data_IF_306291459687
#
_entry.id   IF_306291459687
#
_cell.length_a   1.000
_cell.length_b   1.000
_cell.length_c   1.000
_cell.angle_alpha   90.00
_cell.angle_beta   90.00
_cell.angle_gamma   90.00
#
_symmetry.space_group_name_H-M   'P 1'
#
loop_
_entity.id
_entity.type
_entity.pdbx_description
1 polymer ?
#
# COMPACT_ATOMS: atom_id res chain seq x y z
N UNK A 1 -1.32 -16.03 26.26
CA UNK A 1 -1.79 -14.86 25.44
C UNK A 1 -0.56 -14.56 23.84
N UNK A 2 -1.15 -14.07 23.08
CA UNK A 2 -0.54 -14.20 21.70
C UNK A 2 -0.28 -13.07 22.16
N UNK A 3 0.89 -12.39 21.80
CA UNK A 3 1.41 -10.66 21.55
C UNK A 3 2.39 -11.47 20.24
N UNK A 4 1.50 -12.14 19.52
CA UNK A 4 2.25 -12.47 17.57
C UNK A 4 1.86 -10.98 17.18
N UNK A 5 3.38 -10.39 16.66
CA UNK A 5 3.16 -9.62 16.10
C UNK A 5 2.45 -9.66 14.88
N UNK A 6 2.02 -8.64 14.43
CA UNK A 6 1.11 -7.78 13.28
C UNK A 6 1.93 -8.44 11.95
N UNK A 7 1.70 -9.10 10.96
CA UNK A 7 2.26 -9.38 9.57
C UNK A 7 1.54 -8.78 8.51
N UNK A 8 1.89 -8.91 7.37
CA UNK A 8 0.94 -8.24 5.91
C UNK A 8 0.67 -10.18 5.61
N UNK A 9 -0.86 -9.99 5.42
CA UNK A 9 -1.27 -11.50 5.07
C UNK A 9 -1.55 -11.09 3.34
N UNK A 10 -1.97 -10.07 2.68
CA UNK A 10 -2.47 -10.20 1.44
C UNK A 10 -2.63 -8.92 0.98
N UNK A 11 -2.69 -8.45 -0.56
CA UNK A 11 -2.90 -7.01 -1.26
C UNK A 11 -4.55 -7.11 -0.55
N UNK A 12 -5.11 -5.47 -0.66
CA UNK A 12 -6.28 -5.48 -0.50
C UNK A 12 -6.44 -3.73 -0.93
N UNK A 13 -7.58 -3.65 -1.63
CA UNK A 13 -8.18 -2.32 -2.43
C UNK A 13 -9.23 -2.06 -2.49
N UNK A 14 -9.38 -0.65 -1.62
CA UNK A 14 -11.13 -0.47 -1.76
C UNK A 14 -11.84 -0.24 -3.30
N UNK A 15 -12.93 -0.94 -2.73
CA UNK A 15 -14.15 -0.63 -4.00
C UNK A 15 -14.58 0.71 -4.45
N UNK A 16 -14.78 1.06 -5.32
CA UNK A 16 -15.53 2.53 -5.32
C UNK A 16 -16.75 2.62 -4.65
N UNK A 17 -16.67 3.77 -3.78
CA UNK A 17 -18.56 3.99 -3.65
C UNK A 17 -18.95 4.10 -5.05
N UNK A 18 -20.51 3.19 -4.93
CA UNK A 18 -21.47 3.28 -5.61
C UNK A 18 -21.87 4.65 -5.95
N UNK A 19 -22.30 5.16 -7.20
CA UNK A 19 -22.63 6.68 -7.59
C UNK A 19 -23.71 6.62 -6.36
N UNK A 20 -25.13 5.83 -6.27
CA UNK A 20 -25.94 5.76 -5.76
C UNK A 20 -25.74 5.47 -4.26
N UNK A 21 -24.98 5.57 -4.09
CA UNK A 21 -24.60 5.51 -2.37
C UNK A 21 -25.60 5.71 -1.55
N UNK A 22 -26.52 5.84 -1.03
CA UNK A 22 -26.96 6.44 0.13
C UNK A 22 -26.31 6.38 1.41
N UNK A 23 -25.67 7.14 2.19
CA UNK A 23 -25.14 7.10 3.15
C UNK A 23 -23.84 6.00 3.13
N UNK A 24 -23.10 7.16 2.62
CA UNK A 24 -21.57 6.45 2.99
C UNK A 24 -21.22 5.30 2.66
N UNK A 25 -21.53 4.66 1.99
CA UNK A 25 -21.37 3.31 1.82
C UNK A 25 -19.86 3.84 1.38
N UNK A 26 -19.05 3.01 2.76
CA UNK A 26 -17.32 3.27 2.94
C UNK A 26 -16.92 1.43 1.92
N UNK A 27 -17.16 2.15 0.92
CA UNK A 27 -16.62 0.87 -0.06
C UNK A 27 -15.70 -0.16 0.41
N UNK A 28 -16.32 -1.51 0.16
CA UNK A 28 -15.84 -2.53 0.35
C UNK A 28 -14.59 -2.93 0.25
N UNK A 29 -13.76 -3.89 0.95
CA UNK A 29 -12.46 -3.88 0.71
C UNK A 29 -12.24 -5.25 0.49
N UNK A 30 -11.83 -4.99 -0.88
CA UNK A 30 -11.58 -6.65 -1.64
C UNK A 30 -9.89 -7.10 -1.07
N UNK A 31 -9.75 -8.26 -0.97
CA UNK A 31 -8.63 -8.53 -0.62
C UNK A 31 -8.25 -9.64 -1.90
N UNK A 32 -6.53 -10.24 -1.65
CA UNK A 32 -6.31 -11.18 -2.90
C UNK A 32 -4.64 -11.25 -2.87
N UNK A 33 -3.80 -12.57 -3.28
CA UNK A 33 -2.74 -12.74 -3.04
C UNK A 33 -1.61 -11.70 -3.61
N UNK A 34 -2.24 -10.57 -4.64
CA UNK A 34 -1.54 -9.51 -5.06
C UNK A 34 -2.69 -8.40 -5.37
N UNK A 35 -2.22 -7.01 -5.62
CA UNK A 35 -3.00 -6.20 -6.44
C UNK A 35 -3.75 -6.53 -7.49
N UNK A 36 -3.22 -7.15 -8.68
CA UNK A 36 -2.94 -7.36 -9.79
C UNK A 36 -4.57 -8.51 -9.57
N UNK A 37 -4.21 -9.61 -8.95
CA UNK A 37 -5.30 -10.67 -8.94
C UNK A 37 -6.61 -9.46 -8.67
N UNK A 38 -6.60 -8.81 -7.55
CA UNK A 38 -8.15 -7.86 -7.34
C UNK A 38 -8.33 -7.25 -8.44
N UNK A 39 -7.17 -6.64 -9.47
CA UNK A 39 -7.51 -5.84 -10.60
C UNK A 39 -7.99 -6.76 -11.95
N UNK A 40 -7.47 -7.88 -11.67
CA UNK A 40 -8.38 -8.91 -12.96
C UNK A 40 -9.52 -9.44 -12.37
N UNK A 41 -10.13 -9.34 -11.31
CA UNK A 41 -11.45 -9.66 -10.70
C UNK A 41 -12.53 -8.25 -10.68
N UNK A 42 -12.08 -7.35 -10.45
CA UNK A 42 -12.94 -6.17 -10.03
C UNK A 42 -13.10 -5.30 -11.00
N UNK A 43 -11.46 -5.03 -11.60
CA UNK A 43 -11.35 -4.18 -12.23
C UNK A 43 -11.72 -2.50 -12.37
N UNK A 44 -12.85 -1.81 -12.91
CA UNK A 44 -13.15 -0.41 -12.83
C UNK A 44 -13.83 -0.43 -11.81
N UNK A 45 -14.13 -1.54 -10.96
CA UNK A 45 -14.98 -1.25 -9.47
C UNK A 45 -14.47 -0.91 -8.03
N UNK A 46 -12.78 -0.98 -8.77
CA UNK A 46 -11.70 -0.51 -7.59
C UNK A 46 -11.70 1.02 -7.86
N UNK A 47 -11.48 1.44 -6.40
CA UNK A 47 -11.10 2.66 -6.06
C UNK A 47 -9.88 3.11 -6.61
N UNK A 48 -9.88 4.47 -7.37
CA UNK A 48 -8.20 4.83 -7.58
C UNK A 48 -7.93 6.00 -7.01
N UNK A 49 -8.71 6.23 -5.92
CA UNK A 49 -8.38 7.88 -4.94
C UNK A 49 -6.92 6.87 -4.03
N UNK A 50 -6.15 8.38 -4.07
CA UNK A 50 -5.09 7.92 -2.59
C UNK A 50 -5.57 7.47 -1.70
N UNK A 51 -5.10 6.07 -1.29
CA UNK A 51 -4.87 4.80 -0.02
C UNK A 51 -5.99 4.51 -0.18
N UNK A 52 -6.50 3.89 -1.36
CA UNK A 52 -7.26 3.19 -1.94
C UNK A 52 -6.68 1.60 -1.97
N UNK A 53 -5.50 1.44 -2.25
CA UNK A 53 -4.69 0.28 -2.79
C UNK A 53 -3.70 0.24 -1.23
N UNK A 54 -3.49 -1.24 -0.49
CA UNK A 54 -3.14 -1.26 0.47
C UNK A 54 -3.30 -2.98 0.98
N UNK A 55 -3.26 -3.27 2.15
CA UNK A 55 -2.47 -4.96 2.56
C UNK A 55 -3.94 -4.86 3.20
N UNK A 56 -3.89 -6.14 3.87
CA UNK A 56 -4.66 -6.59 4.85
C UNK A 56 -3.66 -7.90 5.82
N UNK A 57 -4.16 -7.24 7.59
CA UNK A 57 -2.90 -7.62 8.57
C UNK A 57 -3.23 -8.68 8.92
N UNK A 58 -2.28 -9.27 9.54
CA UNK A 58 -3.09 -10.65 10.75
C UNK A 58 -3.79 -10.15 11.99
N UNK A 59 -3.89 -9.00 12.09
CA UNK A 59 -4.35 -8.35 13.24
C UNK A 59 -6.25 -7.85 12.56
N UNK A 60 -6.72 -8.64 10.87
CA UNK A 60 -7.93 -8.23 10.53
C UNK A 60 -7.81 -6.78 10.37
N UNK A 61 -6.82 -5.77 9.84
CA UNK A 61 -7.21 -4.96 9.62
C UNK A 61 -6.76 -4.12 8.16
N UNK A 62 -7.22 -3.05 7.49
CA UNK A 62 -6.87 -2.64 6.20
C UNK A 62 -5.64 -1.37 7.00
N UNK A 63 -4.10 -1.68 5.82
CA UNK A 63 -3.36 -0.34 6.47
C UNK A 63 -3.03 -0.25 4.69
N UNK A 64 -2.46 1.42 4.72
CA UNK A 64 -2.34 1.89 3.35
C UNK A 64 -0.41 1.33 3.36
N UNK A 65 -0.42 1.70 2.19
CA UNK A 65 0.63 0.98 1.31
C UNK A 65 2.44 1.56 2.36
N UNK A 66 2.08 2.49 2.96
CA UNK A 66 3.22 3.25 3.46
C UNK A 66 2.98 2.43 5.05
N UNK A 67 2.14 1.87 5.26
CA UNK A 67 1.43 1.63 6.26
C UNK A 67 2.53 0.61 6.48
N UNK A 68 1.63 -0.30 5.75
CA UNK A 68 2.25 -1.71 5.67
C UNK A 68 3.88 -1.96 5.60
N UNK A 69 4.81 -0.72 5.17
CA UNK A 69 5.81 -1.34 5.02
C UNK A 69 6.87 -1.45 6.13
N UNK A 70 6.16 -0.41 6.85
CA UNK A 70 6.15 -0.67 8.23
C UNK A 70 6.23 -1.59 9.05
N UNK A 71 5.10 -2.32 8.75
CA UNK A 71 4.18 -3.30 9.43
C UNK A 71 5.19 -4.98 8.80
N UNK A 72 5.37 -4.86 7.62
CA UNK A 72 6.34 -6.02 7.29
C UNK A 72 7.86 -5.53 7.20
N UNK A 73 8.01 -5.02 7.63
CA UNK A 73 9.88 -4.68 8.37
C UNK A 73 9.80 -4.84 9.53
N UNK A 74 8.59 -4.33 10.65
CA UNK A 74 8.60 -5.26 12.29
C UNK A 74 8.78 -6.77 12.09
N UNK A 75 7.75 -7.21 11.37
CA UNK A 75 7.28 -8.40 11.09
C UNK A 75 8.23 -9.30 10.46
N UNK A 76 9.60 -8.91 10.43
CA UNK A 76 10.86 -9.50 9.23
C UNK A 76 10.17 -10.16 7.83
N UNK A 77 9.13 -9.79 6.98
CA UNK A 77 9.07 -10.03 5.77
C UNK A 77 9.22 -9.26 4.53
N UNK A 78 10.51 -7.98 5.28
CA UNK A 78 11.38 -7.53 4.34
C UNK A 78 12.02 -6.75 4.91
N UNK A 79 13.54 -6.60 4.08
CA UNK A 79 14.73 -6.10 4.87
C UNK A 79 14.15 -4.47 4.69
N UNK A 80 15.83 -4.06 5.01
CA UNK A 80 15.62 -2.30 5.12
C UNK A 80 15.64 -1.14 3.92
N UNK A 81 16.23 -2.04 3.27
CA UNK A 81 16.57 -1.68 1.52
C UNK A 81 15.25 -1.50 0.96
N UNK A 82 14.47 -2.49 1.06
CA UNK A 82 12.68 -2.70 0.60
C UNK A 82 11.58 -1.56 1.04
N UNK A 83 11.85 -1.85 2.43
CA UNK A 83 10.94 -1.19 3.45
C UNK A 83 10.95 0.36 3.25
N UNK A 84 12.56 0.89 3.33
CA UNK A 84 12.54 2.53 3.46
C UNK A 84 13.00 3.24 2.01
N UNK A 85 13.42 4.69 2.18
CA UNK A 85 13.84 5.27 0.74
C UNK A 85 15.24 5.27 1.26
N UNK A 86 16.51 4.76 0.37
CA UNK A 86 17.63 4.97 0.67
C UNK A 86 18.08 6.70 0.29
N UNK A 87 19.18 7.10 0.85
CA UNK A 87 20.11 8.43 0.30
C UNK A 87 20.21 8.32 -0.39
N UNK A 88 21.23 7.47 -1.93
CA UNK A 88 21.54 7.29 -2.77
C UNK A 88 19.78 7.31 -3.81
N UNK A 89 18.86 6.27 -3.80
CA UNK A 89 17.73 6.60 -4.42
C UNK A 89 17.03 7.96 -3.94
N UNK A 90 16.91 8.06 -3.04
CA UNK A 90 15.85 9.56 -2.72
C UNK A 90 16.89 10.66 -3.21
N UNK A 91 18.28 10.68 -3.39
CA UNK A 91 19.15 11.83 -4.43
C UNK A 91 18.33 11.58 -5.56
N UNK A 92 18.79 9.88 -6.59
CA UNK A 92 18.27 10.29 -7.62
C UNK A 92 16.96 10.44 -8.37
N UNK A 93 15.84 10.22 -7.71
CA UNK A 93 14.47 10.91 -7.53
C UNK A 93 14.21 12.01 -7.22
N UNK A 94 14.88 12.46 -6.43
CA UNK A 94 14.51 14.12 -6.44
C UNK A 94 14.76 14.76 -7.28
N UNK A 95 16.06 14.29 -7.98
CA UNK A 95 16.73 15.31 -9.70
C UNK A 95 15.68 14.84 -10.58
N UNK A 96 14.93 14.35 -10.79
CA UNK A 96 14.08 13.82 -12.15
C UNK A 96 12.81 14.54 -11.54
N UNK A 97 12.94 15.42 -12.50
CA UNK A 97 11.78 16.27 -12.58
C UNK A 97 10.55 16.14 -13.98
N UNK A 98 9.57 15.82 -13.18
CA UNK A 98 8.47 15.68 -14.23
C UNK A 98 7.98 17.24 -14.94
N UNK A 99 7.89 17.26 -15.93
CA UNK A 99 6.92 18.34 -16.27
C UNK A 99 5.22 18.23 -15.80
N UNK A 100 4.72 19.33 -15.47
CA UNK A 100 3.58 19.55 -15.05
C UNK A 100 3.11 18.92 -14.01
N UNK A 101 3.99 18.11 -13.22
CA UNK A 101 3.90 17.69 -11.86
C UNK A 101 4.93 18.22 -10.63
N UNK A 102 3.88 18.42 -9.50
CA UNK A 102 4.47 18.95 -8.17
C UNK A 102 5.73 17.91 -7.86
N UNK A 103 7.12 18.04 -7.65
CA UNK A 103 7.79 17.84 -7.49
C UNK A 103 7.61 17.07 -6.18
N UNK A 104 7.48 15.57 -5.35
CA UNK A 104 7.51 14.82 -4.19
C UNK A 104 8.62 15.15 -3.84
N UNK A 105 8.92 15.69 -2.59
CA UNK A 105 10.20 15.17 -2.00
C UNK A 105 10.07 14.29 -0.93
N UNK A 106 11.09 12.96 -1.36
CA UNK A 106 11.10 12.43 -0.70
C UNK A 106 12.94 12.48 0.13
N UNK A 107 12.49 11.96 1.49
CA UNK A 107 13.13 11.62 2.80
C UNK A 107 13.81 10.18 2.93
N UNK A 108 15.24 10.30 2.82
CA UNK A 108 15.59 9.36 3.32
C UNK A 108 15.30 8.44 4.68
N UNK A 109 15.05 7.17 4.88
CA UNK A 109 14.86 6.27 5.79
C UNK A 109 13.00 6.65 6.35
N UNK A 110 12.14 7.65 5.19
CA UNK A 110 10.96 6.96 5.45
C UNK A 110 10.49 5.84 4.95
N UNK A 111 9.08 5.60 5.40
CA UNK A 111 8.31 4.67 4.35
C UNK A 111 8.37 4.61 3.42
N UNK A 112 8.77 3.42 2.46
CA UNK A 112 8.44 3.78 1.37
C UNK A 112 7.00 2.70 0.69
N UNK A 113 6.41 2.72 -0.03
CA UNK A 113 5.03 2.39 -0.19
C UNK A 113 5.21 0.87 -0.60
N UNK A 114 4.67 -0.19 0.22
CA UNK A 114 5.08 -1.63 -0.38
C UNK A 114 4.34 -2.11 -1.39
N UNK A 115 4.67 -2.58 -2.48
CA UNK A 115 4.02 -3.41 -3.58
C UNK A 115 3.78 -5.05 -3.17
N UNK A 116 2.84 -5.41 -3.71
CA UNK A 116 3.08 -6.73 -3.44
C UNK A 116 3.70 -7.77 -3.71
N UNK A 117 4.69 -7.15 -4.37
CA UNK A 117 6.28 -8.44 -5.32
C UNK A 117 7.06 -8.01 -3.91
N UNK A 118 6.88 -7.36 -3.42
CA UNK A 118 8.01 -7.14 -2.35
C UNK A 118 7.76 -8.47 -1.79
N UNK A 119 6.60 -8.59 -1.38
CA UNK A 119 6.32 -10.04 -0.41
C UNK A 119 6.49 -11.17 -1.01
N UNK A 120 6.21 -11.46 -2.53
CA UNK A 120 5.68 -12.45 -3.10
C UNK A 120 6.92 -12.93 -4.07
#
# INVERSE_FOLDING_TARGET
MNNSKEYILCAAWKRRKAHDSVKGDIGTIEIGYRHGDIYDKFGTELSVEPGAMGFFTSHGRFVSRTEAAEVAFNAGQIDENTAKWSAELVEKLNHIQYIGQKPRILIAGDWKPLASEDLY
#
